data_IF_544221210795
#
_entry.id   IF_544221210795
#
_cell.length_a   1.000
_cell.length_b   1.000
_cell.length_c   1.000
_cell.angle_alpha   90.00
_cell.angle_beta   90.00
_cell.angle_gamma   90.00
#
_symmetry.space_group_name_H-M   'P 1'
#
loop_
_entity.id
_entity.type
_entity.pdbx_description
1 polymer ?
#
# COMPACT_ATOMS: atom_id res chain seq x y z
N UNK A 1 9.59 27.34 -7.83
CA UNK A 1 8.94 26.72 -6.48
C UNK A 1 9.66 25.12 -7.05
N UNK A 2 9.82 24.57 -6.02
CA UNK A 2 10.25 23.23 -5.65
C UNK A 2 9.55 22.44 -5.73
N UNK A 3 10.01 21.14 -5.81
CA UNK A 3 9.37 20.13 -6.06
C UNK A 3 9.02 19.70 -4.55
N UNK A 4 9.48 19.48 -3.59
CA UNK A 4 10.35 19.55 -2.10
C UNK A 4 9.01 20.23 -1.37
N UNK A 5 8.50 21.22 -1.78
CA UNK A 5 7.48 22.43 -1.22
C UNK A 5 6.21 21.78 -1.98
N UNK A 6 5.96 20.99 -3.10
CA UNK A 6 4.83 20.22 -3.25
C UNK A 6 4.61 19.15 -2.63
N UNK A 7 5.40 18.15 -2.33
CA UNK A 7 5.67 17.34 -1.20
C UNK A 7 4.88 17.37 0.23
N UNK A 8 6.19 18.65 0.47
CA UNK A 8 5.65 18.60 1.90
C UNK A 8 4.12 19.58 1.96
N UNK A 9 3.39 20.29 1.50
CA UNK A 9 2.16 20.74 1.16
C UNK A 9 0.98 19.49 1.24
N UNK A 10 1.49 18.90 0.18
CA UNK A 10 0.45 17.54 0.19
C UNK A 10 0.64 16.82 1.55
N UNK A 11 1.97 16.72 1.96
CA UNK A 11 2.14 15.80 3.56
C UNK A 11 1.46 16.53 4.69
N UNK A 12 1.67 18.30 4.90
CA UNK A 12 1.05 18.65 5.87
C UNK A 12 -0.32 18.99 5.68
N UNK A 13 -1.28 18.58 4.46
CA UNK A 13 -2.91 18.47 4.15
C UNK A 13 -3.18 17.12 5.06
N UNK A 14 -2.46 16.24 4.86
CA UNK A 14 -2.94 14.66 5.23
C UNK A 14 -2.48 14.66 6.61
N UNK A 15 -1.19 15.39 7.11
CA UNK A 15 -1.08 15.49 8.79
C UNK A 15 -2.03 15.72 9.03
N UNK A 16 -2.61 17.17 8.82
CA UNK A 16 -3.85 18.39 9.42
C UNK A 16 -5.19 17.29 9.19
N UNK A 17 -5.61 16.44 8.30
CA UNK A 17 -6.64 15.13 8.02
C UNK A 17 -6.14 14.37 8.95
N UNK A 18 -5.33 13.53 9.59
CA UNK A 18 -5.31 12.73 10.43
C UNK A 18 -5.44 13.08 11.95
N UNK A 19 -4.66 14.49 11.97
CA UNK A 19 -4.73 15.24 13.41
C UNK A 19 -6.83 15.65 13.61
N UNK A 20 -7.13 16.12 12.36
CA UNK A 20 -8.71 16.65 13.02
C UNK A 20 -9.18 15.44 13.10
N UNK A 21 -8.75 14.52 12.87
CA UNK A 21 -10.08 13.10 12.39
C UNK A 21 -9.14 11.81 13.14
N UNK A 22 -9.08 12.22 14.26
CA UNK A 22 -8.03 11.43 15.22
C UNK A 22 -9.01 10.56 15.59
N UNK A 23 -10.67 10.17 15.97
CA UNK A 23 -11.46 9.34 15.81
C UNK A 23 -10.70 8.12 14.80
N UNK A 24 -11.50 8.27 13.64
CA UNK A 24 -10.84 7.53 12.35
C UNK A 24 -9.80 7.14 12.13
N UNK A 25 -8.75 7.72 12.41
CA UNK A 25 -7.89 7.57 12.57
C UNK A 25 -7.13 6.28 13.38
N UNK A 26 -7.57 6.21 14.48
CA UNK A 26 -7.25 5.32 15.67
C UNK A 26 -8.42 4.32 15.64
N UNK A 27 -9.44 4.34 15.36
CA UNK A 27 -10.75 3.48 15.12
C UNK A 27 -9.67 2.19 13.91
N UNK A 28 -9.57 3.10 12.41
CA UNK A 28 -8.83 2.18 11.60
C UNK A 28 -7.65 1.50 12.45
N UNK A 29 -6.66 2.40 12.99
CA UNK A 29 -5.92 1.56 13.65
C UNK A 29 -6.28 -0.35 14.45
N UNK A 30 -7.35 0.27 15.50
CA UNK A 30 -7.74 -0.45 16.18
C UNK A 30 -8.53 -1.74 15.34
N UNK A 31 -9.01 -1.42 14.61
CA UNK A 31 -9.89 -2.14 13.47
C UNK A 31 -8.99 -2.88 12.98
N UNK A 32 -7.86 -2.82 12.37
CA UNK A 32 -6.63 -3.22 12.19
C UNK A 32 -6.20 -4.21 12.78
N UNK A 33 -5.48 -3.95 13.93
CA UNK A 33 -4.42 -4.56 14.79
C UNK A 33 -5.96 -5.72 15.66
N UNK A 34 -7.21 -5.56 15.82
CA UNK A 34 -8.16 -6.51 15.97
C UNK A 34 -8.37 -7.71 15.11
N UNK A 35 -8.31 -7.30 13.87
CA UNK A 35 -8.11 -8.16 12.85
C UNK A 35 -6.93 -9.48 13.22
N UNK A 36 -5.34 -8.80 13.32
CA UNK A 36 -4.19 -9.68 13.77
C UNK A 36 -4.80 -10.39 15.27
N UNK A 37 -5.24 -9.70 15.75
CA UNK A 37 -5.57 -10.33 17.41
C UNK A 37 -6.67 -11.48 17.59
N UNK A 38 -7.37 -11.30 16.63
CA UNK A 38 -8.40 -12.71 16.38
C UNK A 38 -8.04 -13.89 15.69
N UNK A 39 -6.87 -13.42 14.68
CA UNK A 39 -6.41 -14.55 14.28
C UNK A 39 -5.32 -15.33 15.14
N UNK A 40 -4.57 -14.02 15.85
CA UNK A 40 -3.58 -14.99 17.02
C UNK A 40 -4.57 -15.16 17.82
N UNK A 41 -4.53 -14.95 19.06
CA UNK A 41 -5.76 -15.18 19.76
C UNK A 41 -6.69 -16.45 19.56
N UNK A 42 -7.34 -16.52 18.97
CA UNK A 42 -8.49 -17.16 18.40
C UNK A 42 -7.64 -18.49 17.61
N UNK A 43 -6.77 -18.32 16.73
CA UNK A 43 -5.69 -19.45 16.46
C UNK A 43 -5.09 -19.99 17.74
N UNK A 44 -4.15 -19.24 18.38
CA UNK A 44 -3.63 -19.69 19.31
C UNK A 44 -4.62 -21.17 20.14
N UNK A 45 -5.82 -20.95 20.19
CA UNK A 45 -6.89 -21.09 21.20
C UNK A 45 -7.35 -22.49 20.94
N UNK A 46 -7.46 -22.74 19.29
CA UNK A 46 -7.76 -23.62 18.36
C UNK A 46 -6.56 -24.62 17.69
N UNK A 47 -5.50 -24.45 17.32
CA UNK A 47 -4.39 -24.95 16.71
C UNK A 47 -2.63 -24.01 17.56
N UNK A 48 -2.87 -24.16 18.61
CA UNK A 48 -1.56 -23.36 18.95
C UNK A 48 -0.17 -23.59 18.80
N UNK A 49 -0.02 -24.70 18.07
CA UNK A 49 1.65 -25.19 17.74
C UNK A 49 1.19 -24.69 15.96
N UNK A 50 0.79 -24.71 15.18
CA UNK A 50 0.53 -24.40 13.97
C UNK A 50 0.31 -22.95 13.96
N UNK A 51 0.13 -21.97 14.97
CA UNK A 51 -0.03 -20.66 14.86
C UNK A 51 1.68 -20.43 15.71
N UNK A 52 2.00 -21.23 16.01
CA UNK A 52 3.71 -20.91 16.79
C UNK A 52 4.44 -20.85 15.97
N UNK A 53 3.69 -21.69 14.88
CA UNK A 53 5.18 -21.85 13.71
C UNK A 53 4.94 -20.81 12.56
N UNK A 54 3.61 -20.42 12.24
CA UNK A 54 3.86 -19.51 10.97
C UNK A 54 3.89 -18.42 11.71
N UNK A 55 3.68 -18.20 13.02
CA UNK A 55 3.74 -16.37 13.77
C UNK A 55 4.33 -15.89 12.29
N UNK A 56 5.90 -16.03 12.67
CA UNK A 56 6.62 -14.57 11.59
C UNK A 56 6.28 -14.30 10.28
N UNK A 57 5.79 -15.85 9.74
CA UNK A 57 4.96 -14.78 8.51
C UNK A 57 4.10 -14.59 8.66
N UNK A 58 3.20 -15.19 9.55
CA UNK A 58 1.71 -14.40 9.70
C UNK A 58 2.16 -12.43 10.02
N UNK A 59 3.00 -12.59 10.95
CA UNK A 59 3.23 -10.99 10.95
C UNK A 59 4.13 -9.99 9.97
N UNK A 60 4.58 -10.69 9.13
CA UNK A 60 5.24 -10.13 8.00
C UNK A 60 3.95 -9.69 7.04
N UNK A 61 3.65 -10.91 6.36
CA UNK A 61 2.14 -10.77 5.99
C UNK A 61 1.46 -10.09 6.40
N UNK A 62 0.97 -9.82 7.31
CA UNK A 62 0.10 -8.81 8.27
C UNK A 62 0.30 -7.34 7.93
N UNK A 63 1.98 -7.60 7.92
CA UNK A 63 2.66 -5.81 7.72
C UNK A 63 2.60 -5.25 6.49
N UNK A 64 3.07 -6.20 5.64
CA UNK A 64 2.98 -5.80 4.05
C UNK A 64 1.60 -5.74 3.24
N UNK A 65 0.61 -6.57 3.84
CA UNK A 65 -0.95 -6.29 3.47
C UNK A 65 -1.38 -4.65 4.45
N UNK A 66 -0.61 -4.37 5.61
CA UNK A 66 -1.09 -3.14 5.92
C UNK A 66 -0.76 -1.78 5.15
N UNK A 67 0.45 -2.14 4.74
CA UNK A 67 0.93 -0.91 3.82
C UNK A 67 0.43 -0.98 2.93
N UNK A 68 -0.07 -1.85 2.09
CA UNK A 68 -0.23 -1.90 0.16
C UNK A 68 -1.44 -1.74 0.92
N UNK A 69 -3.08 -2.28 1.66
CA UNK A 69 -3.94 -1.73 1.44
C UNK A 69 -4.32 0.27 2.03
N UNK A 70 -2.88 0.71 2.96
CA UNK A 70 -2.87 1.74 3.42
C UNK A 70 -2.37 2.60 1.99
N UNK A 71 -1.33 2.30 1.19
CA UNK A 71 -1.02 2.91 -0.06
C UNK A 71 -1.81 2.68 -1.37
N UNK A 72 -2.08 1.58 -1.25
CA UNK A 72 -3.17 1.60 -2.72
C UNK A 72 -4.62 2.21 -2.78
N UNK A 73 -5.36 2.31 -1.20
CA UNK A 73 -6.71 2.46 -1.27
C UNK A 73 -6.69 4.01 -0.37
N UNK A 74 -5.44 4.57 0.14
CA UNK A 74 -4.86 6.10 0.18
C UNK A 74 -4.93 6.42 -1.38
N UNK A 75 -3.95 5.98 -2.16
CA UNK A 75 -3.96 7.05 -3.32
C UNK A 75 -5.42 6.93 -3.92
N UNK A 76 -6.49 5.77 -4.16
CA UNK A 76 -7.39 6.01 -5.05
C UNK A 76 -8.23 7.34 -4.31
N UNK A 77 -8.27 7.03 -2.70
CA UNK A 77 -9.59 7.26 -1.94
C UNK A 77 -8.92 9.16 -2.09
N UNK A 78 -8.17 9.52 -2.34
CA UNK A 78 -7.55 11.16 -2.22
C UNK A 78 -7.85 11.80 -3.49
N UNK A 79 -8.03 10.98 -4.87
CA UNK A 79 -8.79 11.48 -5.97
C UNK A 79 -10.19 11.76 -5.79
N UNK A 80 -11.06 10.58 -5.11
CA UNK A 80 -12.60 10.78 -4.55
C UNK A 80 -12.76 12.00 -3.93
N UNK A 81 -11.99 12.35 -2.39
CA UNK A 81 -12.32 12.85 -2.08
C UNK A 81 -11.56 14.48 -2.58
N UNK A 82 -10.64 14.53 -3.27
CA UNK A 82 -10.44 15.94 -3.64
C UNK A 82 -11.48 16.37 -5.35
N UNK A 83 -12.27 15.40 -5.85
CA UNK A 83 -13.29 15.47 -6.48
C UNK A 83 -14.66 15.79 -5.96
N UNK A 84 -14.86 14.92 -4.81
CA UNK A 84 -15.78 15.73 -3.74
C UNK A 84 -16.05 16.75 -3.23
N UNK A 85 -14.70 17.60 -2.66
CA UNK A 85 -14.72 18.55 -2.29
C UNK A 85 -14.50 19.71 -3.82
N UNK A 86 -14.73 19.44 -4.77
CA UNK A 86 -14.50 20.30 -5.82
C UNK A 86 -12.90 20.50 -6.14
N UNK A 87 -12.18 20.60 -5.32
CA UNK A 87 -10.65 20.87 -5.26
C UNK A 87 -9.83 20.02 -6.65
N UNK A 88 -10.63 19.17 -7.28
CA UNK A 88 -9.56 18.17 -8.50
C UNK A 88 -9.95 19.29 -9.51
N UNK A 89 -10.35 20.11 -10.15
CA UNK A 89 -10.16 21.32 -10.81
C UNK A 89 -9.03 22.19 -10.65
N UNK A 90 -8.95 23.10 -9.55
CA UNK A 90 -8.17 23.51 -8.99
C UNK A 90 -6.66 23.05 -9.01
N UNK A 91 -6.53 21.54 -9.03
CA UNK A 91 -5.19 20.43 -8.92
C UNK A 91 -4.77 20.44 -10.25
N UNK A 92 -6.00 20.89 -10.89
CA UNK A 92 -5.28 20.91 -12.29
C UNK A 92 -4.79 22.08 -12.87
N UNK A 93 -4.97 23.28 -12.27
CA UNK A 93 -4.91 24.59 -12.68
C UNK A 93 -3.77 25.02 -12.03
N UNK A 94 -3.07 23.62 -11.16
CA UNK A 94 -2.30 24.24 -10.71
C UNK A 94 -0.76 24.23 -11.03
N UNK A 95 0.29 25.86 -10.93
CA UNK A 95 1.37 25.86 -11.29
C UNK A 95 2.22 24.27 -12.18
N UNK A 96 2.56 23.45 -11.47
CA UNK A 96 3.26 21.78 -11.33
C UNK A 96 2.49 20.32 -11.83
N UNK A 97 1.20 20.93 -12.49
CA UNK A 97 0.36 20.12 -13.11
C UNK A 97 -0.02 18.47 -12.62
N UNK A 98 -1.32 18.24 -12.79
CA UNK A 98 -1.40 17.47 -12.12
C UNK A 98 -0.79 16.06 -12.21
N UNK A 99 0.27 15.67 -12.84
CA UNK A 99 0.57 14.53 -13.29
C UNK A 99 1.92 14.41 -12.29
N UNK A 100 2.30 15.34 -11.67
CA UNK A 100 3.44 15.93 -10.78
C UNK A 100 3.22 16.02 -9.64
N UNK A 101 1.84 16.23 -9.20
CA UNK A 101 1.02 16.24 -8.25
C UNK A 101 0.52 14.81 -7.73
N UNK A 102 -0.03 14.09 -8.57
CA UNK A 102 -0.26 12.66 -8.39
C UNK A 102 1.21 11.76 -7.81
N UNK A 103 2.42 12.22 -8.78
CA UNK A 103 3.48 11.42 -8.40
C UNK A 103 3.93 11.51 -6.56
N UNK A 104 3.90 12.60 -6.90
CA UNK A 104 4.14 13.78 -5.23
C UNK A 104 3.00 12.97 -4.03
N UNK A 105 2.16 13.02 -4.39
CA UNK A 105 0.89 12.21 -3.71
C UNK A 105 1.48 11.06 -3.47
N UNK A 106 1.41 9.97 -4.31
CA UNK A 106 1.93 8.91 -4.20
C UNK A 106 3.55 8.39 -3.17
N UNK A 107 4.17 9.44 -3.18
CA UNK A 107 5.01 9.60 -2.39
C UNK A 107 4.71 9.96 -1.25
N UNK A 108 3.87 10.71 -0.11
CA UNK A 108 3.47 11.07 0.71
C UNK A 108 2.45 9.66 1.35
N UNK A 109 1.53 8.86 0.25
CA UNK A 109 1.32 7.73 0.63
C UNK A 109 1.35 6.60 0.73
N UNK A 110 2.73 6.50 0.12
CA UNK A 110 4.06 5.15 0.67
C UNK A 110 4.55 5.73 1.72
N UNK A 111 4.62 6.94 2.36
CA UNK A 111 5.45 7.04 3.56
C UNK A 111 4.35 6.78 4.13
N UNK A 112 2.99 7.43 4.67
CA UNK A 112 2.04 7.36 5.35
C UNK A 112 2.17 5.71 5.94
N UNK A 113 2.20 4.56 4.58
CA UNK A 113 2.12 3.52 4.72
C UNK A 113 2.98 2.98 5.51
N UNK A 114 4.42 3.41 5.78
CA UNK A 114 5.48 3.30 6.48
C UNK A 114 4.75 3.65 8.21
N UNK A 115 4.17 4.54 8.04
CA UNK A 115 3.39 5.14 9.72
C UNK A 115 2.35 4.19 10.24
N UNK A 116 1.64 3.76 9.26
CA UNK A 116 0.81 2.71 9.76
C UNK A 116 0.96 1.19 9.68
N UNK A 117 1.78 0.72 8.56
CA UNK A 117 2.43 -0.17 8.82
C UNK A 117 3.41 -0.60 9.76
N UNK A 118 4.47 0.26 10.36
CA UNK A 118 5.59 0.42 11.67
C UNK A 118 4.59 0.80 13.35
N UNK A 119 3.51 1.16 12.86
CA UNK A 119 2.41 1.34 14.18
C UNK A 119 2.03 -0.33 14.67
N UNK A 120 1.18 -0.62 13.29
CA UNK A 120 0.88 -2.08 13.30
C UNK A 120 2.16 -3.29 13.62
N UNK A 121 2.92 -2.99 12.95
CA UNK A 121 4.12 -4.25 13.57
C UNK A 121 4.74 -4.12 14.73
N UNK A 122 5.17 -2.54 15.60
CA UNK A 122 5.30 -2.71 16.68
C UNK A 122 4.53 -3.37 17.27
N UNK A 123 2.87 -2.78 17.37
CA UNK A 123 2.21 -3.50 18.41
C UNK A 123 1.97 -4.77 18.56
N UNK A 124 1.69 -5.34 16.77
CA UNK A 124 2.34 -7.25 16.69
C UNK A 124 3.41 -7.80 17.49
N UNK A 125 4.45 -6.71 17.31
CA UNK A 125 5.66 -7.79 18.07
C UNK A 125 5.51 -7.11 19.55
N UNK A 126 5.04 -6.14 20.43
CA UNK A 126 4.72 -5.79 21.49
C UNK A 126 3.60 -7.08 22.56
N UNK A 127 2.50 -7.51 21.75
CA UNK A 127 1.85 -8.75 22.01
C UNK A 127 2.01 -9.84 21.72
N UNK A 128 2.88 -10.44 20.53
CA UNK A 128 3.46 -12.02 20.40
C UNK A 128 4.48 -12.17 21.10
N UNK A 129 5.79 -11.16 21.07
CA UNK A 129 6.53 -11.63 21.74
C UNK A 129 8.03 -12.04 21.44
N UNK A 130 7.62 -11.83 19.85
CA UNK A 130 8.69 -12.60 18.83
C UNK A 130 9.30 -11.27 18.51
N UNK A 131 10.46 -12.04 17.56
CA UNK A 131 11.63 -11.12 17.22
C UNK A 131 11.77 -11.26 15.81
N UNK A 132 11.74 -9.98 15.47
CA UNK A 132 11.73 -10.20 14.20
C UNK A 132 13.37 -9.04 13.75
N UNK A 133 13.85 -9.78 12.18
CA UNK A 133 15.14 -9.05 11.86
C UNK A 133 14.61 -7.81 11.47
N UNK A 134 15.00 -6.41 11.79
CA UNK A 134 14.65 -5.27 11.53
C UNK A 134 15.77 -4.51 10.73
N UNK A 135 16.24 -5.21 9.89
CA UNK A 135 17.57 -4.23 8.98
C UNK A 135 16.83 -3.53 8.13
N UNK A 136 16.61 -1.86 8.89
CA UNK A 136 16.68 -0.80 8.05
C UNK A 136 17.23 -0.36 6.66
N UNK A 137 18.24 -1.00 6.62
CA UNK A 137 18.74 -0.83 5.20
C UNK A 137 18.34 -2.29 3.82
N UNK A 138 17.88 -2.96 4.75
CA UNK A 138 17.53 -4.44 3.82
C UNK A 138 15.64 -4.44 2.99
N UNK A 139 15.07 -3.73 4.75
CA UNK A 139 13.68 -3.92 4.86
C UNK A 139 12.84 -2.42 4.37
N UNK A 140 13.47 -1.44 4.15
CA UNK A 140 13.06 -0.44 3.47
C UNK A 140 12.84 -0.06 2.33
N UNK A 141 14.13 -0.66 1.43
CA UNK A 141 14.01 -0.86 0.10
C UNK A 141 13.03 -1.97 -0.51
N UNK A 142 12.90 -3.21 0.26
CA UNK A 142 12.18 -4.34 0.03
C UNK A 142 10.50 -3.80 -0.39
N UNK A 143 10.30 -3.16 0.83
CA UNK A 143 8.92 -2.41 1.44
C UNK A 143 8.51 -1.30 0.16
N UNK A 144 9.35 -0.43 -0.34
CA UNK A 144 9.16 0.44 -1.14
C UNK A 144 8.76 -0.32 -2.26
N UNK A 145 9.63 -1.32 -2.49
CA UNK A 145 9.40 -1.63 -4.12
C UNK A 145 8.50 -2.72 -4.13
N UNK A 146 8.03 -3.54 -2.70
CA UNK A 146 6.92 -4.00 -2.61
C UNK A 146 5.59 -3.48 -2.89
N UNK A 147 5.64 -2.04 -2.17
CA UNK A 147 3.88 -1.60 -1.89
C UNK A 147 3.97 -0.54 -3.18
N UNK A 148 5.40 -0.19 -3.81
CA UNK A 148 5.08 0.10 -5.33
C UNK A 148 3.95 -0.17 -6.12
N UNK A 149 4.02 -1.94 -6.33
CA UNK A 149 3.19 -2.53 -6.86
C UNK A 149 1.86 -1.97 -6.50
N UNK A 150 1.41 -1.91 -5.62
CA UNK A 150 0.11 -1.77 -5.03
C UNK A 150 -0.23 -0.69 -5.09
N UNK A 151 0.75 0.40 -4.88
CA UNK A 151 0.29 1.71 -5.96
C UNK A 151 -0.04 1.95 -7.47
N UNK A 152 0.47 0.92 -8.02
CA UNK A 152 0.31 1.00 -9.24
C UNK A 152 -1.31 0.55 -9.94
N UNK A 153 -1.58 -0.48 -8.96
CA UNK A 153 -2.93 -0.65 -9.07
C UNK A 153 -4.09 0.56 -8.28
N UNK A 154 -3.16 1.20 -7.52
CA UNK A 154 -4.09 2.57 -6.72
C UNK A 154 -4.30 3.31 -7.68
N UNK A 155 -3.20 3.93 -8.87
CA UNK A 155 -3.74 4.64 -9.82
C UNK A 155 -4.97 3.78 -10.92
N UNK A 156 -4.65 2.74 -10.66
CA UNK A 156 -5.68 2.12 -11.93
C UNK A 156 -7.04 2.62 -11.40
N UNK A 157 -7.33 2.72 -9.77
CA UNK A 157 -8.52 2.47 -9.39
C UNK A 157 -8.79 3.78 -9.01
N UNK A 158 -8.07 4.82 -8.60
CA UNK A 158 -8.31 6.33 -8.92
C UNK A 158 -8.83 7.07 -10.05
N UNK A 159 -8.43 5.77 -11.45
CA UNK A 159 -8.75 6.72 -12.64
C UNK A 159 -10.38 5.71 -13.02
N UNK A 160 -10.76 4.92 -12.77
CA UNK A 160 -11.48 4.06 -12.36
C UNK A 160 -13.10 5.40 -11.65
N UNK A 161 -12.28 5.72 -10.17
CA UNK A 161 -12.94 6.64 -9.62
C UNK A 161 -13.53 7.57 -10.33
N UNK A 162 -12.68 7.97 -11.03
CA UNK A 162 -12.93 9.50 -12.15
C UNK A 162 -14.47 9.31 -12.63
N UNK A 163 -14.05 7.90 -13.03
CA UNK A 163 -15.27 7.80 -14.30
C UNK A 163 -16.64 7.36 -13.85
N UNK A 164 -16.64 5.86 -12.79
CA UNK A 164 -17.78 5.30 -12.20
C UNK A 164 -18.03 6.23 -10.94
N UNK A 165 -17.66 6.66 -10.39
CA UNK A 165 -17.73 7.77 -8.77
C UNK A 165 -18.21 6.78 -7.63
N UNK A 166 -18.51 5.46 -7.82
CA UNK A 166 -19.02 4.09 -6.61
C UNK A 166 -18.18 3.27 -6.91
N UNK A 167 -17.23 2.66 -6.29
CA UNK A 167 -16.26 1.76 -6.29
C UNK A 167 -16.03 1.30 -5.54
N UNK A 168 -16.84 1.65 -4.14
CA UNK A 168 -16.40 1.11 -2.91
C UNK A 168 -16.16 -0.23 -2.40
N UNK A 169 -16.92 -0.85 -3.36
CA UNK A 169 -17.10 -2.55 -3.25
C UNK A 169 -15.85 -2.88 -4.21
N UNK A 170 -15.42 -2.43 -4.95
CA UNK A 170 -14.09 -2.69 -5.95
C UNK A 170 -13.10 -3.11 -4.74
N UNK A 171 -13.14 -1.73 -3.57
CA UNK A 171 -11.87 -2.25 -2.43
C UNK A 171 -12.00 -2.85 -2.10
N UNK A 172 -13.12 -3.45 -1.43
CA UNK A 172 -13.41 -4.53 -0.62
C UNK A 172 -12.81 -5.73 -1.36
N UNK A 173 -13.12 -6.30 -2.76
CA UNK A 173 -12.61 -6.99 -3.24
C UNK A 173 -11.14 -7.47 -3.28
N UNK A 174 -10.67 -6.20 -3.86
CA UNK A 174 -9.12 -5.93 -4.10
C UNK A 174 -8.64 -6.41 -2.12
N UNK A 175 -8.86 -6.04 -1.42
CA UNK A 175 -8.65 -5.53 -0.17
C UNK A 175 -8.17 -7.11 0.46
N UNK A 176 -9.30 -8.13 0.01
CA UNK A 176 -9.02 -9.62 0.05
C UNK A 176 -8.24 -10.18 -1.29
N UNK A 177 -8.10 -9.37 -2.44
CA UNK A 177 -7.41 -9.71 -3.34
C UNK A 177 -5.95 -10.09 -2.89
N UNK A 178 -5.43 -8.85 -2.30
CA UNK A 178 -4.29 -8.75 -2.10
C UNK A 178 -4.03 -9.75 -0.62
N UNK A 179 -4.50 -10.09 0.02
CA UNK A 179 -4.02 -11.26 0.86
C UNK A 179 -3.46 -12.41 0.34
N UNK A 180 -4.60 -12.94 -1.16
CA UNK A 180 -3.85 -14.12 -1.53
C UNK A 180 -2.56 -13.35 -2.52
N UNK A 181 -2.38 -12.46 -2.92
CA UNK A 181 -1.15 -12.46 -3.62
C UNK A 181 0.08 -12.18 -2.40
N UNK A 182 -0.23 -11.74 -1.35
CA UNK A 182 0.86 -11.79 -0.37
C UNK A 182 1.50 -13.46 0.00
N UNK A 183 0.20 -13.96 0.18
CA UNK A 183 -0.07 -15.56 0.60
C UNK A 183 0.76 -16.68 -0.40
N UNK A 184 0.72 -15.80 -1.50
CA UNK A 184 1.12 -16.32 -2.88
C UNK A 184 2.35 -17.54 -2.76
N UNK A 185 1.85 -18.69 -2.90
CA UNK A 185 3.47 -19.47 -3.11
C UNK A 185 4.75 -19.46 -4.15
N UNK A 186 5.26 -18.31 -4.46
CA UNK A 186 6.19 -18.64 -5.57
C UNK A 186 7.12 -18.93 -5.19
N UNK A 187 7.85 -19.79 -4.46
CA UNK A 187 8.45 -20.66 -4.58
C UNK A 187 8.22 -22.04 -5.00
N UNK A 188 6.84 -22.80 -4.90
CA UNK A 188 6.39 -23.62 -6.06
C UNK A 188 5.73 -22.92 -7.47
N UNK A 189 5.20 -21.95 -7.37
CA UNK A 189 5.06 -21.28 -8.49
C UNK A 189 5.94 -20.40 -9.39
N UNK A 190 6.88 -20.73 -9.82
CA UNK A 190 7.48 -19.16 -9.94
C UNK A 190 6.49 -17.97 -10.91
N UNK A 191 5.85 -18.50 -11.74
CA UNK A 191 5.36 -17.55 -12.63
C UNK A 191 3.96 -16.18 -11.59
N UNK A 192 4.16 -16.78 -9.82
CA UNK A 192 3.23 -15.97 -9.35
C UNK A 192 4.66 -14.88 -8.73
N UNK A 193 5.60 -14.91 -8.92
CA UNK A 193 6.22 -13.93 -8.64
C UNK A 193 6.54 -12.63 -9.22
N UNK A 194 5.71 -12.96 -10.32
CA UNK A 194 4.94 -11.59 -11.35
C UNK A 194 3.82 -10.95 -10.70
N UNK A 195 3.39 -11.48 -9.99
CA UNK A 195 1.91 -10.75 -9.65
C UNK A 195 2.68 -9.96 -8.70
N UNK A 196 1.71 -8.45 -8.55
CA UNK A 196 1.63 -7.30 -7.61
C UNK A 196 2.27 -7.99 -5.80
N UNK A 197 2.96 -7.67 -5.30
CA UNK A 197 3.10 -7.77 -3.91
C UNK A 197 3.67 -9.04 -3.46
N UNK A 198 3.45 -9.98 -4.20
CA UNK A 198 3.93 -11.52 -4.37
C UNK A 198 5.75 -12.02 -4.09
N UNK A 199 6.32 -11.71 -5.06
CA UNK A 199 7.68 -11.61 -4.92
C UNK A 199 8.06 -10.85 -3.62
N UNK A 200 7.65 -9.36 -3.43
CA UNK A 200 7.72 -8.87 -2.44
C UNK A 200 7.70 -9.35 -0.94
N UNK A 201 6.46 -9.78 -1.08
CA UNK A 201 6.18 -10.55 0.40
C UNK A 201 6.93 -11.71 0.81
N UNK A 202 7.14 -12.36 -0.53
CA UNK A 202 8.52 -13.47 0.09
C UNK A 202 10.09 -12.84 0.09
N UNK A 203 10.60 -12.14 -0.26
CA UNK A 203 11.71 -11.04 0.20
C UNK A 203 11.75 -10.75 1.63
N UNK A 204 10.40 -10.34 1.51
CA UNK A 204 9.99 -9.43 2.93
C UNK A 204 10.26 -10.52 4.35
N UNK A 205 9.46 -11.63 3.98
CA UNK A 205 9.38 -13.24 4.76
C UNK A 205 11.11 -13.54 4.83
N UNK A 206 12.10 -13.65 4.05
CA UNK A 206 13.08 -14.25 4.25
C UNK A 206 14.07 -13.43 4.87
N UNK A 207 14.06 -11.87 4.35
CA UNK A 207 14.53 -10.94 5.24
C UNK A 207 14.44 -10.44 6.68
N UNK A 208 13.06 -10.68 7.61
CA UNK A 208 12.53 -10.09 8.32
C UNK A 208 12.32 -11.48 9.21
N UNK A 209 12.56 -12.54 8.89
CA UNK A 209 12.25 -13.90 9.77
C UNK A 209 13.87 -14.34 9.82
N UNK A 210 14.27 -14.70 8.50
CA UNK A 210 15.95 -15.33 8.28
C UNK A 210 16.76 -14.31 8.63
N UNK A 211 17.10 -13.24 8.71
CA UNK A 211 17.72 -11.84 8.68
C UNK A 211 18.56 -11.91 7.37
N UNK A 212 17.72 -12.12 6.43
CA UNK A 212 19.11 -12.24 4.88
C UNK A 212 18.94 -10.98 4.33
N UNK A 213 20.41 -10.43 4.66
CA UNK A 213 20.56 -8.99 3.85
C UNK A 213 20.04 -9.23 2.56
N UNK A 214 19.59 -7.61 2.07
CA UNK A 214 19.22 -7.56 0.92
C UNK A 214 20.45 -7.62 -0.46
N UNK A 215 21.94 -7.65 0.01
CA UNK A 215 22.64 -8.32 -0.78
C UNK A 215 23.00 -9.67 -0.93
N UNK A 216 22.24 -10.32 -0.31
CA UNK A 216 22.67 -12.00 -0.01
C UNK A 216 21.24 -12.73 -0.65
N UNK A 217 20.19 -11.71 -1.16
CA UNK A 217 19.17 -12.44 -1.75
C UNK A 217 19.52 -12.35 -3.44
N UNK A 218 19.14 -13.30 -3.92
CA UNK A 218 18.91 -13.87 -5.38
C UNK A 218 18.98 -12.53 -6.40
N UNK A 219 19.77 -12.48 -7.42
CA UNK A 219 19.63 -10.97 -8.46
C UNK A 219 18.35 -11.46 -9.16
N UNK A 220 18.03 -12.43 -9.06
CA UNK A 220 16.73 -12.70 -10.05
C UNK A 220 15.68 -12.11 -9.56
N UNK A 221 15.14 -12.65 -8.15
CA UNK A 221 14.53 -12.48 -7.14
C UNK A 221 13.97 -10.74 -6.81
N UNK A 222 15.08 -10.03 -6.79
CA UNK A 222 15.59 -8.53 -6.68
C UNK A 222 15.12 -8.07 -8.21
N UNK A 223 15.47 -8.73 -9.19
CA UNK A 223 15.18 -7.87 -10.55
C UNK A 223 13.88 -8.26 -10.72
N UNK A 224 12.94 -9.23 -10.79
CA UNK A 224 11.48 -9.68 -10.50
C UNK A 224 10.78 -8.62 -9.42
N UNK A 225 10.77 -7.92 -8.53
CA UNK A 225 10.80 -7.34 -7.76
C UNK A 225 10.99 -5.88 -8.23
N UNK A 226 11.77 -5.71 -8.86
CA UNK A 226 11.52 -4.08 -9.58
C UNK A 226 11.13 -4.29 -10.86
N UNK A 227 11.18 -5.01 -11.59
CA UNK A 227 9.94 -4.97 -13.15
C UNK A 227 8.92 -4.97 -12.64
N UNK A 228 8.58 -5.96 -11.33
CA UNK A 228 6.85 -5.91 -11.10
C UNK A 228 6.82 -4.31 -10.11
N UNK A 229 7.67 -3.94 -9.62
CA UNK A 229 7.04 -2.35 -9.09
C UNK A 229 6.80 -1.49 -10.13
N UNK A 230 8.19 -1.35 -11.16
CA UNK A 230 8.09 -0.55 -12.67
C UNK A 230 6.97 -0.84 -13.08
N UNK A 231 6.89 -2.00 -13.45
CA UNK A 231 5.61 -2.80 -14.52
C UNK A 231 4.28 -2.18 -14.01
N UNK A 232 3.78 -2.27 -12.60
CA UNK A 232 2.78 -1.86 -12.42
C UNK A 232 2.84 -0.14 -11.94
N UNK A 233 3.50 0.08 -11.34
CA UNK A 233 3.28 1.52 -11.49
C UNK A 233 3.28 2.44 -12.63
N UNK A 234 4.06 2.22 -13.63
CA UNK A 234 3.50 2.64 -14.97
C UNK A 234 2.78 2.47 -15.78
N UNK A 235 1.98 1.19 -16.06
CA UNK A 235 0.55 0.37 -16.33
C UNK A 235 -0.63 1.21 -15.26
N UNK A 236 -0.19 1.49 -14.30
CA UNK A 236 -1.12 2.01 -13.31
C UNK A 236 -1.59 3.86 -13.36
N UNK A 237 -0.24 4.63 -13.92
CA UNK A 237 -0.56 5.58 -14.43
C UNK A 237 -0.78 5.90 -15.84
N UNK A 238 -0.68 4.53 -16.56
CA UNK A 238 -1.01 5.15 -18.18
C UNK A 238 -2.48 4.72 -18.14
N UNK A 239 -3.37 3.73 -17.61
CA UNK A 239 -4.43 3.72 -16.82
C UNK A 239 -5.15 4.25 -16.85
N UNK A 240 -4.99 5.32 -15.64
CA UNK A 240 -5.09 6.68 -14.75
C UNK A 240 -4.97 7.63 -15.88
N UNK A 241 -4.34 7.84 -16.89
CA UNK A 241 -4.20 8.58 -17.65
C UNK A 241 -5.26 8.27 -18.49
N UNK A 242 -5.28 7.65 -19.29
CA UNK A 242 -6.42 7.23 -19.81
C UNK A 242 -7.60 7.36 -19.46
N UNK A 243 -8.26 6.96 -18.33
CA UNK A 243 -9.51 7.14 -17.47
C UNK A 243 -9.61 8.77 -17.35
N UNK A 244 -8.81 9.62 -17.31
CA UNK A 244 -8.63 10.66 -16.81
C UNK A 244 -9.06 11.47 -18.15
N UNK A 245 -8.24 11.51 -19.25
CA UNK A 245 -9.03 11.99 -20.23
C UNK A 245 -9.99 11.48 -20.83
N UNK A 246 -10.68 10.79 -20.77
CA UNK A 246 -12.28 10.31 -21.08
C UNK A 246 -12.93 11.01 -20.15
N UNK A 247 -13.05 11.27 -18.48
CA UNK A 247 -13.27 12.02 -17.64
C UNK A 247 -13.67 13.28 -17.66
N UNK A 248 -12.72 13.52 -18.47
CA UNK A 248 -12.53 15.47 -19.10
C UNK A 248 -13.47 15.39 -20.11
N UNK A 249 -13.49 14.46 -21.07
CA UNK A 249 -13.88 15.08 -22.20
C UNK A 249 -15.45 14.54 -21.91
N UNK A 250 -15.88 13.80 -21.26
CA UNK A 250 -17.35 13.89 -20.45
C UNK A 250 -17.74 14.77 -19.39
N UNK A 251 -17.41 15.52 -19.02
CA UNK A 251 -17.41 16.73 -18.13
C UNK A 251 -17.45 16.34 -17.22
N UNK A 252 -17.19 14.92 -16.55
CA UNK A 252 -17.33 14.40 -15.33
C UNK A 252 -16.41 15.40 -14.10
N UNK A 253 -15.35 16.01 -14.19
CA UNK A 253 -15.30 16.39 -12.80
C UNK A 253 -15.28 17.56 -12.38
N UNK A 254 -16.77 18.02 -12.71
CA UNK A 254 -17.18 19.32 -11.99
C UNK A 254 -18.62 18.54 -11.32
N UNK A 255 -19.11 17.38 -11.87
CA UNK A 255 -20.23 17.13 -11.63
C UNK A 255 -20.05 15.77 -10.50
N UNK A 256 -19.51 16.35 -9.38
CA UNK A 256 -19.27 14.75 -8.18
C UNK A 256 -20.73 14.17 -7.19
#
# INVERSE_FOLDING_TARGET
MSYLTLVEALARKRYVILREYPVNTLTQLAVTYMFFAGIFFGGRAVAGAAITDSLPGIIVGFFVWTMAITAFAGAARSIMEDAQWGTLEQLYMSPYGFERVMAANAVVRLLESFAWGGAILAAMLATTGQSLTLDVLTVVPLVVLTVASALGIGFVFAGLALVYKRIDNIFGLLNFGLLFLIAAPTDQYPWLAVLPLSQGSTLLQRAMTDGVAIWNLPVLDLAILVATAVGYVAAGVVAFRFAERRARRDGLLGQY
#
